data_IF_029234334172
#
_entry.id   IF_029234334172
#
_cell.length_a   1.000
_cell.length_b   1.000
_cell.length_c   1.000
_cell.angle_alpha   90.00
_cell.angle_beta   90.00
_cell.angle_gamma   90.00
#
_symmetry.space_group_name_H-M   'P 1'
#
loop_
_entity.id
_entity.type
_entity.pdbx_description
1 polymer ?
#
# COMPACT_ATOMS: atom_id res chain seq x y z
N UNK A 1 -11.27 -29.34 0.58
CA UNK A 1 -10.94 -28.42 2.15
C UNK A 1 -10.36 -27.58 1.91
N UNK A 2 -9.30 -26.82 1.96
CA UNK A 2 -8.37 -25.81 1.81
C UNK A 2 -8.88 -24.54 0.84
N UNK A 3 -9.21 -25.34 0.04
CA UNK A 3 -9.81 -24.58 -1.38
C UNK A 3 -11.34 -24.10 -1.54
N UNK A 4 -12.12 -25.22 -0.64
CA UNK A 4 -13.88 -25.35 -0.25
C UNK A 4 -14.12 -24.10 0.58
N UNK A 5 -12.96 -24.02 1.75
CA UNK A 5 -13.01 -22.99 2.93
C UNK A 5 -12.92 -21.54 2.40
N UNK A 6 -11.97 -21.58 1.27
CA UNK A 6 -11.19 -20.38 0.78
C UNK A 6 -12.91 -19.70 -0.21
N UNK A 7 -13.42 -20.98 -0.61
CA UNK A 7 -14.98 -19.96 -1.27
C UNK A 7 -16.10 -20.29 -0.71
N UNK A 8 -16.07 -20.61 0.81
CA UNK A 8 -16.93 -20.32 1.97
C UNK A 8 -16.82 -18.97 2.34
N UNK A 9 -15.51 -18.62 2.03
CA UNK A 9 -15.27 -17.37 2.96
C UNK A 9 -15.65 -16.47 1.67
N UNK A 10 -15.72 -16.15 0.35
CA UNK A 10 -15.76 -15.58 -0.73
C UNK A 10 -17.19 -15.00 -1.00
N UNK A 11 -18.18 -16.82 -0.81
CA UNK A 11 -19.37 -16.42 -1.11
C UNK A 11 -20.12 -16.15 0.25
N UNK A 12 -19.72 -15.54 1.55
CA UNK A 12 -20.01 -15.73 2.88
C UNK A 12 -20.56 -16.69 3.48
N UNK A 13 -20.55 -17.98 3.19
CA UNK A 13 -21.13 -18.79 3.54
C UNK A 13 -20.04 -19.22 4.84
N UNK A 14 -18.84 -18.73 4.96
CA UNK A 14 -18.13 -18.56 6.17
C UNK A 14 -18.04 -17.56 6.86
N UNK A 15 -18.41 -16.49 7.49
CA UNK A 15 -18.46 -15.15 7.90
C UNK A 15 -17.08 -15.29 9.39
N UNK A 16 -16.49 -14.69 9.41
CA UNK A 16 -15.61 -14.33 10.79
C UNK A 16 -16.18 -13.26 11.37
N UNK A 17 -16.63 -13.84 12.51
CA UNK A 17 -17.48 -13.00 13.90
C UNK A 17 -16.49 -13.39 14.99
N UNK A 18 -17.35 -12.58 16.10
CA UNK A 18 -16.44 -12.63 17.50
C UNK A 18 -16.69 -14.47 18.15
N UNK A 19 -16.72 -15.13 17.64
CA UNK A 19 -16.72 -16.58 17.99
C UNK A 19 -14.99 -16.77 17.82
N UNK A 20 -14.60 -16.40 16.92
CA UNK A 20 -13.33 -16.44 16.41
C UNK A 20 -12.40 -15.27 17.23
N UNK A 21 -11.23 -15.38 17.78
CA UNK A 21 -10.08 -14.62 18.64
C UNK A 21 -9.47 -13.91 16.89
N UNK A 22 -9.03 -14.62 15.92
CA UNK A 22 -8.83 -14.32 14.94
C UNK A 22 -8.57 -14.69 13.76
N UNK A 23 -8.59 -14.81 12.16
CA UNK A 23 -8.89 -15.57 10.78
C UNK A 23 -7.78 -16.92 11.47
N UNK A 24 -6.74 -16.99 11.97
CA UNK A 24 -6.16 -18.30 11.94
C UNK A 24 -6.99 -19.17 12.83
N UNK A 25 -7.69 -18.77 13.80
CA UNK A 25 -8.79 -19.89 14.82
C UNK A 25 -9.81 -20.19 14.23
N UNK A 26 -10.35 -19.22 13.55
CA UNK A 26 -11.39 -19.22 12.70
C UNK A 26 -11.56 -20.41 11.91
N UNK A 27 -9.89 -20.41 10.95
CA UNK A 27 -9.55 -21.53 9.89
C UNK A 27 -9.41 -22.85 10.13
N UNK A 28 -8.45 -23.01 11.64
CA UNK A 28 -8.12 -23.94 12.07
C UNK A 28 -9.25 -24.66 13.36
N UNK A 29 -10.79 -23.98 13.32
CA UNK A 29 -11.98 -24.70 13.84
C UNK A 29 -12.44 -25.03 12.79
N UNK A 30 -13.27 -24.40 11.40
CA UNK A 30 -13.66 -25.19 10.61
C UNK A 30 -12.98 -25.94 9.57
N UNK A 31 -11.47 -25.97 9.82
CA UNK A 31 -11.26 -27.62 9.38
C UNK A 31 -11.38 -28.98 10.47
N UNK A 32 -11.19 -28.19 11.43
CA UNK A 32 -11.58 -29.34 12.84
C UNK A 32 -13.21 -29.60 12.81
N UNK A 33 -13.71 -28.95 12.54
CA UNK A 33 -15.41 -29.08 12.26
C UNK A 33 -15.34 -29.95 10.89
N UNK A 34 -14.87 -30.23 10.13
CA UNK A 34 -15.42 -30.64 8.88
C UNK A 34 -14.58 -32.10 8.75
N UNK A 35 -13.38 -31.96 9.15
CA UNK A 35 -12.20 -33.37 9.30
C UNK A 35 -11.89 -33.95 10.60
N UNK A 36 -12.42 -33.74 11.72
CA UNK A 36 -12.11 -34.08 12.81
C UNK A 36 -10.81 -33.97 13.35
N UNK A 37 -10.39 -34.98 13.95
CA UNK A 37 -8.64 -34.94 14.18
C UNK A 37 -7.85 -34.66 13.12
N UNK A 38 -7.78 -34.90 11.83
CA UNK A 38 -7.20 -34.43 10.79
C UNK A 38 -7.05 -32.57 10.79
N UNK A 39 -8.46 -31.93 10.49
CA UNK A 39 -8.20 -30.97 10.85
C UNK A 39 -7.45 -30.03 11.52
N UNK A 40 -7.37 -30.70 12.85
CA UNK A 40 -6.70 -30.59 14.00
C UNK A 40 -4.91 -30.44 13.71
N UNK A 41 -4.63 -31.71 13.15
CA UNK A 41 -3.06 -31.59 12.43
C UNK A 41 -2.44 -30.37 11.75
N UNK A 42 -3.62 -29.44 11.33
CA UNK A 42 -2.81 -29.03 10.34
C UNK A 42 -1.85 -27.91 11.21
N UNK A 43 -2.03 -27.24 12.35
CA UNK A 43 -0.90 -26.63 13.21
C UNK A 43 0.34 -27.17 13.50
N UNK A 44 0.67 -28.28 13.15
CA UNK A 44 1.89 -29.08 13.57
C UNK A 44 2.84 -28.53 13.30
N UNK A 45 4.00 -28.11 13.76
CA UNK A 45 5.26 -27.75 12.79
C UNK A 45 5.19 -25.99 13.10
N UNK A 46 3.70 -25.59 13.57
CA UNK A 46 3.95 -24.18 12.72
C UNK A 46 3.18 -23.32 14.32
N UNK A 47 3.56 -21.96 14.01
CA UNK A 47 3.08 -21.28 15.41
C UNK A 47 2.37 -20.07 14.85
N UNK A 48 1.47 -19.42 15.66
CA UNK A 48 0.89 -18.27 15.51
C UNK A 48 2.34 -16.98 15.26
N UNK A 49 3.26 -17.14 15.72
CA UNK A 49 3.99 -16.06 15.40
C UNK A 49 4.63 -16.32 14.16
N UNK A 50 5.24 -17.22 13.49
CA UNK A 50 5.91 -17.40 12.10
C UNK A 50 4.61 -17.22 11.07
N UNK A 51 2.95 -17.86 11.45
CA UNK A 51 1.86 -17.90 10.51
C UNK A 51 1.81 -16.37 10.17
N UNK A 52 1.78 -15.59 11.37
CA UNK A 52 0.80 -13.67 10.87
C UNK A 52 2.03 -13.03 10.05
N UNK A 53 3.53 -13.36 10.03
CA UNK A 53 4.29 -12.83 9.63
C UNK A 53 4.57 -13.21 8.07
N UNK A 54 3.81 -14.00 7.72
CA UNK A 54 3.11 -15.01 6.26
C UNK A 54 2.76 -14.02 5.66
N UNK A 55 1.19 -14.23 6.68
CA UNK A 55 -0.02 -13.49 5.95
C UNK A 55 0.03 -12.05 6.05
N UNK A 56 1.32 -11.32 6.88
CA UNK A 56 0.86 -10.15 6.53
C UNK A 56 2.00 -9.72 5.46
N UNK A 57 2.91 -10.67 4.84
CA UNK A 57 4.21 -10.55 3.80
C UNK A 57 3.32 -10.85 2.68
N UNK A 58 2.93 -11.67 2.65
CA UNK A 58 2.04 -11.76 1.36
C UNK A 58 1.16 -11.10 0.84
N UNK A 59 0.43 -10.24 2.00
CA UNK A 59 -0.59 -9.39 1.55
C UNK A 59 -0.07 -7.85 1.11
N UNK A 60 1.25 -7.41 2.09
CA UNK A 60 2.40 -6.52 2.06
C UNK A 60 3.20 -6.58 0.41
N UNK A 61 3.21 -7.68 -0.47
CA UNK A 61 3.49 -8.20 -1.44
C UNK A 61 2.01 -7.35 -2.66
N UNK A 62 1.56 -8.00 -2.27
CA UNK A 62 0.09 -7.49 -3.30
C UNK A 62 -0.12 -5.88 -3.34
N UNK A 63 0.01 -5.29 -2.24
CA UNK A 63 -0.66 -4.10 -1.66
C UNK A 63 0.84 -3.26 -2.50
N UNK A 64 2.30 -3.49 -2.09
CA UNK A 64 3.11 -2.88 -2.67
C UNK A 64 3.24 -2.93 -4.76
N UNK A 65 2.89 -4.39 -5.40
CA UNK A 65 2.72 -3.99 -6.53
C UNK A 65 1.42 -3.26 -6.83
N UNK A 66 0.61 -2.87 -6.32
CA UNK A 66 -0.48 -2.64 -6.27
C UNK A 66 -0.06 -0.87 -6.14
N UNK A 67 0.52 -0.22 -5.46
CA UNK A 67 1.22 1.18 -5.41
C UNK A 67 2.67 1.42 -6.72
N UNK A 68 2.84 0.07 -6.80
CA UNK A 68 4.19 0.41 -8.23
C UNK A 68 3.17 0.45 -9.39
N UNK A 69 2.24 -0.15 -9.64
CA UNK A 69 1.42 -0.36 -10.82
C UNK A 69 0.48 1.24 -10.37
N UNK A 70 -0.14 1.36 -9.71
CA UNK A 70 -0.91 2.94 -9.54
C UNK A 70 0.20 4.14 -10.17
N UNK A 71 1.22 4.45 -9.51
CA UNK A 71 2.61 5.01 -9.61
C UNK A 71 2.53 4.66 -11.16
N UNK A 72 2.78 3.59 -11.88
CA UNK A 72 3.31 3.84 -13.35
C UNK A 72 2.52 4.40 -13.66
N UNK A 73 1.04 3.99 -13.54
CA UNK A 73 -0.24 4.53 -14.10
C UNK A 73 -0.10 5.66 -14.41
N UNK A 74 0.12 6.85 -13.09
CA UNK A 74 0.02 8.24 -12.81
C UNK A 74 1.26 8.70 -13.89
N UNK A 75 2.48 8.50 -13.82
CA UNK A 75 3.45 8.66 -14.34
C UNK A 75 3.63 8.31 -16.17
N UNK A 76 2.69 7.50 -16.62
CA UNK A 76 2.40 7.45 -17.77
C UNK A 76 1.37 8.53 -18.29
N UNK A 77 0.56 9.07 -17.61
CA UNK A 77 -0.89 10.08 -17.84
C UNK A 77 0.06 11.33 -17.57
N UNK A 78 0.95 11.91 -16.77
CA UNK A 78 1.75 12.85 -16.61
C UNK A 78 2.82 13.17 -17.59
N UNK A 79 3.26 11.44 -18.89
CA UNK A 79 4.20 11.94 -19.47
C UNK A 79 3.19 12.30 -20.52
N UNK A 80 2.12 11.37 -21.03
CA UNK A 80 1.21 11.79 -21.85
C UNK A 80 0.72 13.28 -22.05
N UNK A 81 0.64 14.19 -21.08
CA UNK A 81 0.13 14.92 -21.12
C UNK A 81 1.52 16.36 -21.15
N UNK A 82 2.53 15.93 -20.58
CA UNK A 82 4.17 16.37 -20.75
C UNK A 82 4.23 16.72 -21.95
N UNK A 83 3.98 15.95 -23.19
CA UNK A 83 4.29 15.76 -24.69
C UNK A 83 3.14 16.92 -25.04
N UNK A 84 1.83 16.60 -24.80
CA UNK A 84 0.76 17.46 -25.32
C UNK A 84 0.70 18.50 -24.88
N UNK A 85 1.40 18.78 -23.91
CA UNK A 85 1.42 20.41 -23.72
C UNK A 85 2.93 21.23 -23.33
N UNK A 86 3.15 20.46 -23.89
CA UNK A 86 5.21 20.59 -23.74
C UNK A 86 5.19 22.28 -23.54
N UNK A 87 4.72 23.04 -25.07
CA UNK A 87 4.77 24.24 -25.15
C UNK A 87 4.05 25.26 -24.28
N UNK A 88 2.81 24.74 -24.02
CA UNK A 88 1.94 25.51 -22.97
C UNK A 88 2.63 26.36 -22.00
N UNK A 89 2.69 27.85 -22.16
CA UNK A 89 3.23 28.69 -21.45
C UNK A 89 2.17 28.61 -20.13
N UNK A 90 3.04 28.71 -18.76
CA UNK A 90 2.70 29.04 -17.74
C UNK A 90 4.01 29.05 -16.78
N UNK A 91 3.10 30.58 -15.66
CA UNK A 91 3.98 30.94 -14.68
C UNK A 91 4.90 30.14 -13.97
N UNK A 92 5.86 30.06 -14.33
CA UNK A 92 7.05 29.26 -12.84
C UNK A 92 6.81 29.64 -11.52
N UNK A 93 7.01 29.23 -10.59
CA UNK A 93 6.62 30.18 -9.28
C UNK A 93 8.20 29.71 -8.22
N UNK A 94 8.43 30.21 -7.57
CA UNK A 94 9.23 30.03 -6.10
C UNK A 94 8.71 30.88 -4.98
N UNK A 95 8.42 30.16 -4.02
CA UNK A 95 7.73 31.13 -2.51
C UNK A 95 6.30 31.51 -2.95
N UNK A 96 5.66 31.02 -4.50
CA UNK A 96 4.57 31.75 -4.92
C UNK A 96 4.40 32.92 -5.29
N UNK A 97 5.58 33.39 -5.58
CA UNK A 97 6.26 34.43 -6.74
C UNK A 97 6.26 33.72 -7.99
N UNK A 98 5.74 34.96 -8.77
CA UNK A 98 6.33 34.09 -10.11
C UNK A 98 7.77 34.78 -10.54
N UNK A 99 8.08 33.72 -11.02
CA UNK A 99 9.71 33.74 -11.68
C UNK A 99 9.63 33.72 -13.09
N UNK A 100 10.13 32.70 -13.59
CA UNK A 100 10.80 32.60 -15.27
C UNK A 100 9.27 32.31 -15.62
N UNK A 101 8.97 32.23 -17.32
CA UNK A 101 8.41 31.63 -17.80
C UNK A 101 8.84 30.16 -17.98
N UNK A 102 7.47 29.13 -17.92
CA UNK A 102 8.00 28.06 -18.35
C UNK A 102 6.66 27.28 -18.73
N UNK A 103 6.59 26.35 -18.88
CA UNK A 103 5.33 25.46 -19.33
C UNK A 103 4.97 24.41 -18.73
N UNK A 104 3.12 23.87 -19.07
CA UNK A 104 2.62 23.23 -18.71
C UNK A 104 3.33 21.47 -18.86
N UNK A 105 4.06 21.31 -19.86
CA UNK A 105 4.57 20.14 -20.17
C UNK A 105 5.82 20.03 -19.17
N UNK A 106 6.73 20.98 -18.72
CA UNK A 106 7.65 20.86 -17.38
C UNK A 106 7.09 20.48 -16.18
N UNK A 107 5.88 21.09 -15.92
CA UNK A 107 5.40 20.73 -14.65
C UNK A 107 4.79 19.13 -14.73
N UNK A 108 4.44 18.68 -15.80
CA UNK A 108 4.16 17.33 -16.03
C UNK A 108 4.95 16.62 -15.95
N UNK A 109 5.80 16.82 -16.67
CA UNK A 109 7.18 16.13 -16.76
C UNK A 109 8.00 16.04 -14.92
N UNK A 110 7.90 16.97 -14.39
CA UNK A 110 8.17 16.58 -13.05
C UNK A 110 7.34 15.73 -12.18
N UNK A 111 6.32 15.63 -12.52
CA UNK A 111 5.33 14.60 -12.04
C UNK A 111 5.56 13.35 -12.00
N UNK A 112 5.85 12.99 -13.59
CA UNK A 112 6.03 12.30 -14.11
C UNK A 112 7.69 11.14 -13.43
N UNK A 113 8.44 12.10 -13.31
CA UNK A 113 9.43 11.81 -12.83
C UNK A 113 9.16 11.13 -11.61
N UNK A 114 8.92 12.16 -10.81
CA UNK A 114 8.16 11.62 -8.82
C UNK A 114 7.35 10.36 -9.02
N UNK A 115 6.45 10.23 -10.20
CA UNK A 115 5.73 9.29 -9.85
C UNK A 115 6.85 7.55 -10.67
N UNK A 116 7.48 8.27 -10.89
CA UNK A 116 8.95 6.61 -11.56
C UNK A 116 9.42 5.85 -10.57
N UNK A 117 9.49 7.06 -9.62
CA UNK A 117 10.63 7.19 -8.76
C UNK A 117 10.02 6.05 -7.16
N UNK A 118 8.29 6.66 -7.42
CA UNK A 118 7.30 5.91 -6.32
C UNK A 118 7.55 4.77 -6.71
N UNK A 119 7.19 4.55 -8.11
CA UNK A 119 6.96 2.63 -8.54
C UNK A 119 8.34 1.99 -8.38
N UNK A 120 9.40 2.73 -8.63
CA UNK A 120 10.75 1.62 -7.88
C UNK A 120 10.97 1.85 -6.87
N UNK A 121 10.24 2.48 -5.55
CA UNK A 121 10.31 2.49 -4.51
C UNK A 121 9.58 1.38 -3.71
N UNK A 122 8.36 1.48 -4.40
CA UNK A 122 7.59 0.31 -4.10
C UNK A 122 7.75 -1.28 -4.38
N UNK A 123 8.28 -1.09 -5.77
CA UNK A 123 9.59 -2.28 -6.24
C UNK A 123 10.22 -2.93 -5.15
N UNK A 124 11.52 -1.90 -5.12
CA UNK A 124 12.68 -1.95 -4.07
C UNK A 124 12.15 -2.57 -2.60
N UNK A 125 10.77 -2.15 -2.21
CA UNK A 125 10.37 -2.55 -1.03
C UNK A 125 9.62 -3.84 -1.13
N UNK A 126 8.72 -3.95 -2.11
CA UNK A 126 8.05 -5.73 -2.51
C UNK A 126 9.61 -6.21 -2.24
N UNK A 127 10.60 -6.46 -3.29
CA UNK A 127 11.90 -7.18 -3.20
C UNK A 127 12.07 -7.64 -1.74
N UNK A 128 12.65 -6.28 -0.76
CA UNK A 128 12.48 -6.27 0.68
C UNK A 128 12.21 -7.33 1.44
N UNK A 129 10.28 -7.15 0.97
CA UNK A 129 9.56 -7.98 2.02
C UNK A 129 9.34 -9.50 1.86
N UNK A 130 9.84 -9.84 0.58
CA UNK A 130 9.47 -11.08 -0.25
C UNK A 130 11.17 -12.20 0.03
N UNK A 131 10.42 -12.59 1.77
CA UNK A 131 11.10 -12.79 2.35
C UNK A 131 10.03 -14.20 3.15
N UNK A 132 10.44 -15.00 3.27
CA UNK A 132 9.61 -16.68 3.80
C UNK A 132 10.07 -16.92 5.47
N UNK A 133 9.01 -15.84 6.42
CA UNK A 133 9.11 -16.57 7.81
C UNK A 133 9.10 -17.81 8.47
N UNK A 134 7.84 -18.33 7.25
CA UNK A 134 7.65 -19.85 8.00
C UNK A 134 8.32 -21.09 8.24
N UNK A 135 8.13 -21.52 9.53
CA UNK A 135 9.41 -23.01 9.97
C UNK A 135 10.13 -22.37 10.57
N UNK A 136 9.92 -20.61 11.78
CA UNK A 136 10.63 -19.92 12.54
C UNK A 136 9.54 -20.40 14.18
N UNK A 137 8.44 -20.89 13.87
CA UNK A 137 7.45 -20.96 15.09
C UNK A 137 7.78 -19.91 15.64
N UNK A 138 7.63 -19.97 17.27
CA UNK A 138 7.79 -19.06 17.97
C UNK A 138 9.09 -18.20 17.69
N UNK A 139 9.81 -18.39 17.41
CA UNK A 139 11.54 -17.48 17.06
C UNK A 139 12.21 -18.03 17.11
N UNK A 140 12.63 -19.77 17.71
CA UNK A 140 13.61 -20.29 17.78
C UNK A 140 13.53 -21.76 17.12
N UNK A 141 12.84 -21.87 16.22
CA UNK A 141 12.53 -22.65 15.28
C UNK A 141 11.90 -23.78 15.48
N UNK A 142 12.05 -25.17 15.04
CA UNK A 142 11.22 -26.18 15.23
C UNK A 142 11.96 -27.47 15.15
N UNK A 143 11.74 -28.62 16.49
CA UNK A 143 11.92 -29.90 16.60
C UNK A 143 12.09 -30.52 15.67
N UNK A 144 11.25 -30.26 14.13
CA UNK A 144 10.92 -31.48 12.87
C UNK A 144 11.67 -31.05 11.77
N UNK A 145 11.66 -32.04 11.03
CA UNK A 145 13.05 -31.70 9.49
C UNK A 145 11.42 -30.91 8.79
N UNK A 146 11.02 -29.56 8.86
CA UNK A 146 10.30 -29.35 8.17
C UNK A 146 11.00 -28.85 6.88
N UNK A 147 10.94 -28.71 5.81
CA UNK A 147 11.46 -28.61 3.79
C UNK A 147 10.61 -26.76 3.91
N UNK A 148 11.69 -26.15 4.27
CA UNK A 148 11.24 -24.76 4.94
C UNK A 148 11.91 -24.07 3.30
N UNK A 149 12.46 -24.60 2.00
CA UNK A 149 13.25 -24.60 0.85
C UNK A 149 11.86 -24.54 -0.09
N UNK A 150 11.13 -26.08 0.24
CA UNK A 150 9.64 -26.37 -0.61
C UNK A 150 9.07 -25.13 0.06
N UNK A 151 8.42 -24.70 1.16
CA UNK A 151 7.23 -23.72 1.60
C UNK A 151 8.06 -21.99 0.95
N UNK A 152 9.08 -21.89 0.99
CA UNK A 152 9.29 -20.65 0.60
C UNK A 152 9.16 -20.84 -1.26
N UNK A 153 8.95 -21.72 -2.16
CA UNK A 153 8.70 -22.07 -3.34
C UNK A 153 7.36 -21.81 -3.41
N UNK A 154 6.52 -23.04 -2.40
CA UNK A 154 4.83 -23.19 -2.50
C UNK A 154 4.43 -22.07 -2.22
N UNK A 155 4.51 -20.93 -1.64
CA UNK A 155 4.03 -19.77 -1.43
C UNK A 155 4.52 -18.51 -2.17
N UNK A 156 5.45 -18.89 -3.12
CA UNK A 156 5.75 -17.97 -4.20
C UNK A 156 6.54 -16.95 -3.50
N UNK A 157 7.67 -16.88 -2.54
CA UNK A 157 8.53 -16.65 -1.85
C UNK A 157 10.07 -16.51 -2.61
N UNK A 158 10.68 -14.96 -3.01
CA UNK A 158 12.01 -15.37 -3.69
C UNK A 158 13.03 -15.78 -2.68
N UNK A 159 12.89 -15.27 -1.12
CA UNK A 159 14.17 -15.82 -0.61
C UNK A 159 13.31 -16.81 0.68
N UNK A 160 13.77 -17.40 1.64
CA UNK A 160 14.11 -17.89 2.91
C UNK A 160 14.38 -16.76 4.20
N UNK A 161 14.27 -16.64 5.16
CA UNK A 161 14.21 -15.73 6.04
C UNK A 161 15.12 -16.65 6.76
N UNK A 162 16.44 -16.59 7.09
CA UNK A 162 17.53 -18.13 7.33
C UNK A 162 17.03 -17.74 8.84
N UNK A 163 17.69 -17.15 9.51
CA UNK A 163 17.67 -16.92 11.09
C UNK A 163 15.94 -17.13 11.49
N UNK A 164 15.95 -17.85 13.06
CA UNK A 164 14.52 -17.81 13.78
C UNK A 164 14.41 -16.40 14.21
N UNK A 165 15.14 -16.05 14.74
CA UNK A 165 15.09 -14.57 16.04
C UNK A 165 15.03 -13.53 15.01
N UNK A 166 15.75 -13.70 14.37
CA UNK A 166 15.35 -12.73 12.91
C UNK A 166 14.46 -12.20 12.42
N UNK A 167 13.58 -13.48 12.09
CA UNK A 167 12.12 -13.37 12.28
C UNK A 167 11.57 -13.03 12.45
N UNK A 168 11.25 -12.82 14.34
CA UNK A 168 10.59 -12.32 15.00
C UNK A 168 11.29 -11.01 14.98
N UNK A 169 12.81 -10.59 15.42
CA UNK A 169 13.03 -9.22 15.19
C UNK A 169 12.91 -8.55 14.37
N UNK A 170 12.07 -8.60 13.08
CA UNK A 170 12.17 -8.06 11.79
C UNK A 170 10.26 -7.22 11.74
N UNK A 171 9.43 -7.99 12.69
CA UNK A 171 8.37 -7.52 13.50
C UNK A 171 8.30 -5.86 13.30
N UNK A 172 7.22 -5.18 12.71
CA UNK A 172 6.97 -4.08 12.19
C UNK A 172 8.18 -3.45 11.05
N UNK A 173 9.32 -3.61 11.19
CA UNK A 173 10.33 -3.51 9.89
C UNK A 173 10.30 -3.04 8.76
N UNK A 174 9.04 -4.19 8.18
CA UNK A 174 8.40 -4.62 6.92
C UNK A 174 7.34 -3.54 6.44
N UNK A 175 6.31 -3.59 7.71
CA UNK A 175 5.41 -2.27 7.77
C UNK A 175 5.66 -1.39 7.39
N UNK A 176 6.92 -0.63 8.22
CA UNK A 176 7.30 0.28 8.42
C UNK A 176 8.02 0.60 6.85
N UNK A 177 8.57 -0.30 6.17
CA UNK A 177 8.90 0.02 4.56
C UNK A 177 7.87 0.39 3.59
N UNK A 178 6.90 -0.75 3.99
CA UNK A 178 6.10 -0.77 2.72
C UNK A 178 4.89 0.96 3.28
N UNK A 179 4.68 1.46 4.36
CA UNK A 179 4.56 2.61 4.82
C UNK A 179 5.42 3.99 4.13
N UNK A 180 5.98 3.55 4.14
CA UNK A 180 7.39 4.59 3.60
C UNK A 180 7.37 4.52 2.29
N UNK A 181 6.94 3.46 1.57
CA UNK A 181 6.71 3.57 0.10
C UNK A 181 5.75 4.07 -0.15
N UNK A 182 4.46 4.16 0.50
CA UNK A 182 3.26 4.29 0.41
C UNK A 182 2.95 5.60 0.90
N UNK A 183 3.68 6.57 1.59
CA UNK A 183 4.14 7.84 2.01
C UNK A 183 4.83 8.90 0.77
N UNK A 184 5.95 8.04 0.05
CA UNK A 184 5.94 8.71 -0.84
C UNK A 184 5.82 8.86 -2.20
N UNK A 185 4.61 7.94 -2.09
CA UNK A 185 3.59 8.01 -3.27
C UNK A 185 2.38 9.33 -2.59
N UNK A 186 1.69 9.06 -1.48
CA UNK A 186 0.52 9.96 -1.38
C UNK A 186 0.96 11.33 -0.79
N UNK A 187 2.65 11.67 -0.47
CA UNK A 187 3.12 12.79 -0.37
C UNK A 187 3.36 13.57 -2.05
N UNK A 188 3.46 12.94 -2.81
CA UNK A 188 3.51 13.80 -4.35
C UNK A 188 2.43 13.98 -4.54
N UNK A 189 1.44 13.16 -4.22
CA UNK A 189 -0.09 13.57 -4.10
C UNK A 189 -0.55 14.83 -3.70
N UNK A 190 -0.32 14.68 -2.26
CA UNK A 190 -0.19 15.72 -1.44
C UNK A 190 0.18 17.19 -2.25
N UNK A 191 1.32 17.20 -2.80
CA UNK A 191 1.92 18.07 -3.20
C UNK A 191 0.89 18.45 -4.78
N UNK A 192 0.69 17.59 -5.32
CA UNK A 192 0.19 18.33 -6.97
C UNK A 192 -1.18 18.61 -6.66
N UNK A 193 -1.90 17.92 -5.44
CA UNK A 193 -3.10 18.78 -4.88
C UNK A 193 -3.16 20.09 -4.45
N UNK A 194 -2.10 20.67 -3.81
CA UNK A 194 -1.38 21.88 -3.44
C UNK A 194 -1.84 22.41 -4.75
N UNK A 195 -0.72 22.11 -5.95
CA UNK A 195 -0.86 23.28 -7.31
C UNK A 195 -2.40 23.39 -7.65
N UNK A 196 -2.98 22.20 -7.68
CA UNK A 196 -4.21 22.42 -8.46
C UNK A 196 -5.45 23.18 -7.63
N UNK A 197 -4.90 22.78 -6.59
CA UNK A 197 -6.01 23.68 -5.68
C UNK A 197 -5.60 24.91 -5.74
N UNK A 198 -4.16 25.66 -6.25
CA UNK A 198 -3.85 27.04 -6.29
C UNK A 198 -5.15 27.15 -7.95
N UNK A 199 -4.37 26.63 -8.71
CA UNK A 199 -4.69 26.25 -10.26
C UNK A 199 -6.18 26.33 -10.33
N UNK A 200 -6.74 26.16 -9.65
CA UNK A 200 -8.01 26.09 -9.46
C UNK A 200 -8.91 26.64 -9.16
N UNK A 201 -8.43 28.08 -8.15
CA UNK A 201 -9.13 29.26 -7.72
C UNK A 201 -9.27 30.58 -9.12
N UNK A 202 -9.66 31.02 -8.56
CA UNK A 202 -10.34 31.97 -9.88
C UNK A 202 -9.26 33.62 -9.62
N UNK A 203 -8.51 33.60 -8.99
CA UNK A 203 -7.21 34.10 -8.83
C UNK A 203 -6.12 33.48 -9.68
N UNK A 204 -6.25 32.12 -10.05
CA UNK A 204 -4.84 31.47 -11.05
C UNK A 204 -5.46 31.35 -12.40
N UNK A 205 -6.78 30.60 -12.33
CA UNK A 205 -7.25 30.11 -13.61
C UNK A 205 -6.76 29.10 -14.30
N UNK A 206 -5.51 28.55 -14.00
CA UNK A 206 -4.97 28.04 -14.95
C UNK A 206 -5.30 26.38 -15.41
N UNK A 207 -6.47 25.59 -14.26
CA UNK A 207 -7.02 24.44 -14.56
C UNK A 207 -8.49 24.48 -13.81
N UNK A 208 -9.28 23.68 -15.20
CA UNK A 208 -10.91 23.57 -15.14
C UNK A 208 -10.52 22.08 -14.61
N UNK A 209 -11.47 22.04 -13.49
CA UNK A 209 -11.73 20.60 -13.34
C UNK A 209 -13.29 20.15 -14.25
N UNK A 210 -13.35 18.50 -14.50
CA UNK A 210 -14.69 17.97 -15.33
C UNK A 210 -15.78 18.00 -14.02
N UNK A 211 -16.94 18.22 -14.46
CA UNK A 211 -17.98 18.69 -13.32
C UNK A 211 -18.04 17.57 -12.56
N UNK A 212 -18.14 16.45 -12.81
CA UNK A 212 -17.97 15.11 -11.76
C UNK A 212 -16.84 15.11 -10.66
N UNK A 213 -16.00 16.08 -10.80
CA UNK A 213 -14.89 16.39 -9.97
C UNK A 213 -14.90 17.59 -8.97
N UNK A 214 -16.08 17.92 -9.08
CA UNK A 214 -16.50 19.42 -8.46
C UNK A 214 -17.37 19.27 -7.52
N UNK A 215 -17.89 20.18 -6.58
CA UNK A 215 -19.36 20.44 -6.19
C UNK A 215 -19.44 21.72 -6.47
N UNK A 216 -20.81 21.99 -6.61
CA UNK A 216 -21.56 23.58 -7.18
C UNK A 216 -21.60 24.33 -5.63
N UNK A 217 -22.22 25.46 -6.15
CA UNK A 217 -23.38 25.76 -5.19
C UNK A 217 -24.86 26.34 -6.08
N UNK A 218 -25.97 25.69 -5.29
CA UNK A 218 -27.34 26.35 -5.84
C UNK A 218 -27.48 27.44 -6.13
N UNK A 219 -26.74 28.57 -4.94
CA UNK A 219 -27.03 30.40 -5.38
C UNK A 219 -25.85 30.77 -6.07
N UNK A 220 -24.80 30.27 -6.46
CA UNK A 220 -23.26 30.72 -7.34
C UNK A 220 -23.50 29.56 -8.42
N UNK A 221 -24.23 29.42 -9.28
CA UNK A 221 -24.16 28.69 -10.48
C UNK A 221 -22.82 28.63 -10.86
N UNK A 222 -21.64 29.65 -11.19
CA UNK A 222 -19.82 29.20 -11.85
C UNK A 222 -19.19 29.12 -10.39
N UNK A 223 -19.69 29.01 -9.11
CA UNK A 223 -18.51 28.36 -8.62
C UNK A 223 -18.35 26.85 -8.35
N UNK A 224 -17.66 26.58 -8.51
CA UNK A 224 -17.09 24.78 -8.63
C UNK A 224 -16.04 24.71 -7.08
N UNK A 225 -16.29 23.76 -6.01
CA UNK A 225 -15.23 23.38 -5.28
C UNK A 225 -14.20 22.11 -5.93
N UNK A 226 -13.02 22.25 -5.70
CA UNK A 226 -12.38 20.99 -6.09
C UNK A 226 -12.39 19.96 -4.37
N UNK A 227 -13.66 19.62 -4.56
CA UNK A 227 -13.58 18.63 -3.17
C UNK A 227 -12.78 17.18 -3.65
N UNK A 228 -12.86 16.78 -4.49
CA UNK A 228 -11.57 15.78 -4.91
C UNK A 228 -10.18 15.68 -4.68
N UNK A 229 -9.59 17.03 -4.93
CA UNK A 229 -8.40 18.13 -4.28
C UNK A 229 -8.26 17.72 -3.13
N UNK A 230 -9.15 18.17 -2.78
CA UNK A 230 -9.04 18.31 -1.01
C UNK A 230 -8.84 16.80 -0.16
N UNK A 231 -9.85 15.94 -0.98
CA UNK A 231 -9.57 14.94 -0.27
C UNK A 231 -8.12 13.94 -0.74
N UNK A 232 -7.62 14.22 -2.01
CA UNK A 232 -6.27 13.59 -2.13
C UNK A 232 -5.32 14.43 -1.02
N UNK A 233 -5.32 15.60 -0.86
CA UNK A 233 -4.20 16.15 -0.08
C UNK A 233 -4.27 15.68 1.38
N UNK A 234 -5.53 15.58 2.02
CA UNK A 234 -5.91 15.19 3.17
C UNK A 234 -5.14 13.53 3.39
N UNK A 235 -5.51 12.59 2.43
CA UNK A 235 -5.23 11.24 2.36
C UNK A 235 -3.59 11.08 2.98
N UNK A 236 -2.48 11.79 2.97
CA UNK A 236 -1.10 11.54 3.25
C UNK A 236 -1.34 11.65 4.50
N UNK A 237 -2.42 11.95 5.55
CA UNK A 237 -2.61 12.47 6.95
C UNK A 237 -2.38 11.02 7.64
N UNK A 238 -3.16 10.25 6.92
CA UNK A 238 -3.52 8.58 7.76
C UNK A 238 -2.36 7.76 7.32
N UNK A 239 -1.53 8.23 6.35
CA UNK A 239 -0.22 7.52 6.02
C UNK A 239 0.50 7.72 6.94
N UNK A 240 0.70 8.97 7.22
CA UNK A 240 2.12 10.08 8.07
C UNK A 240 1.70 9.20 9.41
N UNK A 241 0.35 8.73 9.90
CA UNK A 241 -0.40 8.92 11.50
C UNK A 241 0.19 7.61 11.55
N UNK A 242 -0.46 6.46 10.32
CA UNK A 242 0.25 4.94 10.51
C UNK A 242 1.20 4.68 10.81
N UNK A 243 2.43 5.34 10.52
CA UNK A 243 3.38 5.76 10.37
C UNK A 243 4.47 5.49 11.59
N UNK A 244 4.04 6.53 12.01
CA UNK A 244 4.23 7.33 13.33
C UNK A 244 3.39 6.06 14.75
N UNK A 245 2.70 6.01 14.23
CA UNK A 245 1.72 4.76 15.33
C UNK A 245 2.74 3.91 15.37
N UNK A 246 2.89 2.56 14.13
CA UNK A 246 3.68 1.34 13.94
C UNK A 246 5.28 1.86 15.07
N UNK A 247 6.08 2.74 14.56
CA UNK A 247 7.53 2.93 14.64
C UNK A 247 7.76 3.79 16.21
N UNK A 248 6.29 3.86 17.04
CA UNK A 248 6.24 3.79 18.84
C UNK A 248 5.75 2.97 19.35
N UNK A 249 4.92 1.67 18.60
CA UNK A 249 5.01 0.51 19.04
C UNK A 249 5.83 -0.25 19.25
N UNK A 250 7.09 0.17 18.22
CA UNK A 250 8.35 -1.13 18.02
C UNK A 250 9.25 0.01 19.10
N UNK A 251 9.55 0.77 19.47
CA UNK A 251 9.92 0.93 20.01
C UNK A 251 9.81 1.09 21.77
N UNK A 252 8.99 0.34 22.22
CA UNK A 252 8.55 -0.33 23.03
C UNK A 252 9.28 -1.39 23.95
N UNK A 253 9.98 -1.78 24.56
CA UNK A 253 10.75 -3.09 25.10
C UNK A 253 9.49 -4.33 24.85
#
# INVERSE_FOLDING_TARGET
ELDVLAEDFRSGAFVLDERFEDCHSAIEARLTERLGDAGRKIHTGRSRNDQILVATRLWLKDKLLRVAELSREIAKVALDRAEAEKDLPVPGYTHIQRAVVSSAGMWWAGWAEAFIDNAIRAHDTFNLVDANPLGTAAGYGVNLPLDRAHTTEALGFARMQISPIYAQLSRGKFELAALEALGGATLDLRRIAWDLSLFTSGEFGFVALPAQYTTGSSIMPNKRNPDVIELMRATHASVAAARTEIEQLLSLP
#
